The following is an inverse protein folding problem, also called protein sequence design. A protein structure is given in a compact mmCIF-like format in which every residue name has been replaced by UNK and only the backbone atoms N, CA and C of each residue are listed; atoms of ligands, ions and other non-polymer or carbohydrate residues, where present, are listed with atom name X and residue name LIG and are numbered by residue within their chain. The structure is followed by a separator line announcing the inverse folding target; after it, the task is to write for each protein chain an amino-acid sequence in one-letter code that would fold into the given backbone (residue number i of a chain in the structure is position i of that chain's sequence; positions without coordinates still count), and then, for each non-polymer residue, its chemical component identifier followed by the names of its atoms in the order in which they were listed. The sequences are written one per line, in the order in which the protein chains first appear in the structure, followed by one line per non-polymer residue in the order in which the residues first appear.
data_IF_429494047087
#
_entry.id   IF_429494047087
#
_cell.length_a   1.000
_cell.length_b   1.000
_cell.length_c   1.000
_cell.angle_alpha   90.00
_cell.angle_beta   90.00
_cell.angle_gamma   90.00
#
_symmetry.space_group_name_H-M   'P 1'
#
loop_
_entity.id
_entity.type
_entity.pdbx_description
1 polymer ?
#
# COMPACT_ATOMS: atom_id res chain seq x y z
N UNK A 1 22.21 -28.59 -8.54
CA UNK A 1 21.26 -28.54 -9.80
C UNK A 1 19.93 -27.99 -9.82
N UNK A 2 18.80 -28.06 -9.04
CA UNK A 2 17.67 -27.63 -8.45
C UNK A 2 17.84 -25.95 -8.03
N UNK A 3 19.33 -25.76 -7.05
CA UNK A 3 19.67 -24.43 -6.44
C UNK A 3 19.65 -23.35 -7.91
N UNK A 4 20.69 -24.05 -8.45
CA UNK A 4 20.92 -22.81 -9.93
C UNK A 4 19.68 -22.84 -10.26
N UNK A 5 18.74 -24.04 -11.11
CA UNK A 5 17.93 -23.65 -11.78
C UNK A 5 17.04 -22.30 -10.73
N UNK A 6 16.43 -22.45 -9.94
CA UNK A 6 15.76 -21.53 -8.78
C UNK A 6 16.64 -20.08 -8.72
N UNK A 7 17.79 -20.09 -8.73
CA UNK A 7 18.70 -18.84 -8.94
C UNK A 7 18.51 -17.91 -10.85
N UNK A 8 18.38 -18.79 -11.41
CA UNK A 8 17.93 -18.95 -13.07
C UNK A 8 16.55 -17.92 -12.84
N UNK A 9 15.52 -18.98 -12.27
CA UNK A 9 14.14 -18.46 -12.17
C UNK A 9 13.90 -17.13 -11.52
N UNK A 10 14.50 -17.05 -10.26
CA UNK A 10 14.53 -15.84 -10.03
C UNK A 10 15.11 -14.60 -10.79
N UNK A 11 16.74 -14.73 -10.94
CA UNK A 11 17.22 -13.84 -11.82
C UNK A 11 16.34 -13.39 -12.70
N UNK A 12 15.73 -14.31 -13.89
CA UNK A 12 15.47 -14.41 -14.98
C UNK A 12 14.28 -12.96 -14.95
N UNK A 13 12.91 -13.89 -13.74
CA UNK A 13 11.75 -12.73 -13.54
C UNK A 13 12.81 -11.28 -13.03
N UNK A 14 13.13 -11.25 -11.76
CA UNK A 14 13.83 -9.77 -11.67
C UNK A 14 14.24 -9.34 -13.05
N UNK A 15 14.92 -9.68 -13.73
CA UNK A 15 15.27 -8.74 -15.21
C UNK A 15 14.53 -8.56 -15.63
N UNK A 16 13.45 -9.40 -15.94
CA UNK A 16 12.66 -9.24 -16.97
C UNK A 16 11.15 -8.20 -16.34
N UNK A 17 11.04 -8.05 -15.05
CA UNK A 17 10.02 -7.30 -14.32
C UNK A 17 10.68 -6.02 -14.80
N UNK A 18 12.26 -6.09 -14.09
CA UNK A 18 13.20 -4.53 -13.49
C UNK A 18 13.14 -4.04 -15.45
N UNK A 19 13.48 -4.52 -16.32
CA UNK A 19 13.25 -4.16 -17.68
C UNK A 19 12.39 -3.65 -18.24
N UNK A 20 10.94 -3.95 -17.62
CA UNK A 20 9.77 -3.70 -18.10
C UNK A 20 9.72 -4.28 -19.74
N UNK A 21 10.31 -4.94 -19.86
CA UNK A 21 9.81 -6.09 -21.29
C UNK A 21 8.73 -7.31 -20.90
N UNK A 22 8.43 -7.44 -20.11
CA UNK A 22 7.10 -8.25 -19.70
C UNK A 22 6.29 -7.94 -18.57
N UNK A 23 5.25 -8.06 -18.53
CA UNK A 23 4.22 -7.69 -17.35
C UNK A 23 4.54 -8.55 -16.02
N UNK A 24 4.78 -8.01 -15.14
CA UNK A 24 4.63 -8.84 -13.90
C UNK A 24 3.81 -9.76 -13.77
N UNK A 25 2.67 -9.81 -14.34
CA UNK A 25 1.83 -11.13 -14.38
C UNK A 25 2.06 -12.19 -15.15
N UNK A 26 2.49 -11.52 -16.65
CA UNK A 26 3.01 -12.39 -17.36
C UNK A 26 4.14 -13.45 -17.19
N UNK A 27 5.26 -12.75 -16.19
CA UNK A 27 6.61 -13.27 -15.95
C UNK A 27 6.41 -14.30 -14.34
N UNK A 28 5.39 -13.89 -13.45
CA UNK A 28 5.07 -14.66 -12.42
C UNK A 28 4.48 -15.92 -13.12
N UNK A 29 4.07 -15.88 -14.00
CA UNK A 29 3.47 -17.70 -14.85
C UNK A 29 4.51 -17.87 -15.38
N UNK A 30 5.11 -17.25 -16.87
CA UNK A 30 5.60 -18.03 -17.84
C UNK A 30 7.26 -17.92 -17.35
N UNK A 31 7.55 -17.84 -16.07
CA UNK A 31 9.18 -18.08 -15.83
C UNK A 31 9.27 -19.28 -15.47
N UNK A 32 8.70 -19.26 -14.31
CA UNK A 32 8.32 -20.46 -13.52
C UNK A 32 8.29 -22.09 -14.37
N UNK A 33 7.04 -22.02 -14.95
CA UNK A 33 7.00 -23.01 -16.08
C UNK A 33 8.07 -23.38 -17.06
N UNK A 34 8.77 -22.63 -17.13
CA UNK A 34 9.75 -22.64 -18.76
C UNK A 34 10.48 -23.18 -18.06
N UNK A 35 11.12 -22.70 -16.70
CA UNK A 35 12.12 -22.90 -15.57
C UNK A 35 11.96 -24.56 -15.20
N UNK A 36 10.80 -24.94 -14.81
CA UNK A 36 10.57 -25.65 -14.38
C UNK A 36 10.30 -27.52 -15.51
N UNK A 37 9.47 -26.50 -16.50
CA UNK A 37 9.94 -27.34 -17.95
C UNK A 37 11.13 -27.86 -18.29
N UNK A 38 11.91 -27.52 -18.39
CA UNK A 38 13.57 -27.17 -18.34
C UNK A 38 14.59 -28.28 -17.21
N UNK A 39 13.78 -28.09 -16.12
CA UNK A 39 14.27 -28.86 -14.93
C UNK A 39 13.48 -30.38 -14.82
N UNK A 40 12.64 -30.77 -16.37
CA UNK A 40 12.03 -32.16 -16.84
C UNK A 40 11.00 -32.38 -15.38
N UNK A 41 9.92 -31.41 -14.65
CA UNK A 41 9.19 -31.12 -13.84
C UNK A 41 7.74 -31.14 -14.60
N UNK A 42 7.91 -31.27 -15.78
CA UNK A 42 6.59 -31.14 -16.78
C UNK A 42 4.97 -32.23 -16.09
N UNK A 43 5.67 -33.11 -15.70
CA UNK A 43 4.14 -34.15 -15.71
C UNK A 43 4.07 -33.80 -14.10
N UNK A 44 4.25 -32.95 -12.85
CA UNK A 44 4.26 -32.90 -11.84
C UNK A 44 3.68 -31.08 -11.80
N UNK A 45 3.95 -30.52 -12.72
CA UNK A 45 3.60 -28.59 -12.61
C UNK A 45 2.27 -28.28 -12.37
N UNK A 46 1.21 -29.59 -13.06
CA UNK A 46 -0.41 -29.02 -12.95
C UNK A 46 -0.96 -28.96 -11.47
N UNK A 47 -0.55 -30.57 -10.30
CA UNK A 47 -0.55 -30.29 -9.13
C UNK A 47 0.01 -29.03 -8.81
N UNK A 48 1.08 -28.99 -8.75
CA UNK A 48 1.89 -27.81 -7.97
C UNK A 48 1.53 -26.23 -8.11
N UNK A 49 0.83 -26.08 -9.32
CA UNK A 49 -0.15 -24.93 -9.59
C UNK A 49 -1.38 -24.86 -8.95
N UNK A 50 -2.19 -25.90 -9.22
CA UNK A 50 -3.34 -26.05 -8.30
C UNK A 50 -3.38 -25.45 -6.71
N UNK A 51 -2.25 -26.37 -6.52
CA UNK A 51 -1.77 -26.12 -4.72
C UNK A 51 -1.50 -24.83 -4.63
N UNK A 52 -0.75 -24.55 -5.33
CA UNK A 52 0.04 -22.79 -5.37
C UNK A 52 -1.29 -21.87 -5.31
N UNK A 53 -2.40 -21.92 -6.11
CA UNK A 53 -3.78 -21.29 -6.08
C UNK A 53 -4.56 -21.53 -4.71
N UNK A 54 -4.32 -22.38 -4.55
CA UNK A 54 -5.40 -22.68 -3.59
C UNK A 54 -4.99 -22.53 -1.88
N UNK A 55 -3.89 -22.18 -2.05
CA UNK A 55 -3.37 -21.32 -0.71
C UNK A 55 -3.14 -20.06 -0.97
N UNK A 56 -3.14 -19.02 -1.91
CA UNK A 56 -3.26 -17.90 -2.11
C UNK A 56 -4.96 -17.64 -2.47
N UNK A 57 -5.91 -18.51 -2.37
CA UNK A 57 -7.03 -18.38 -2.85
C UNK A 57 -8.02 -17.25 -1.50
N UNK A 58 -7.31 -17.40 -0.35
CA UNK A 58 -8.15 -16.58 0.24
C UNK A 58 -7.51 -15.23 0.44
N UNK A 59 -6.00 -14.63 0.37
CA UNK A 59 -5.86 -13.66 0.50
C UNK A 59 -7.21 -12.83 -1.03
N UNK A 60 -6.32 -13.50 -2.07
CA UNK A 60 -7.30 -13.11 -3.32
C UNK A 60 -8.79 -12.47 -3.40
N UNK A 61 -9.18 -13.65 -2.43
CA UNK A 61 -10.85 -13.27 -2.15
C UNK A 61 -10.86 -11.58 -1.05
N UNK A 62 -10.01 -12.41 0.27
CA UNK A 62 -9.73 -10.98 1.13
C UNK A 62 -9.51 -9.02 0.05
N UNK A 63 -8.67 -9.89 -0.73
CA UNK A 63 -8.82 -8.12 -1.41
C UNK A 63 -9.49 -7.40 -2.14
N UNK A 64 -10.26 -8.68 -3.33
CA UNK A 64 -10.86 -8.18 -3.72
C UNK A 64 -12.39 -7.76 -3.48
N UNK A 65 -12.58 -7.75 -1.98
CA UNK A 65 -13.75 -8.01 -1.27
C UNK A 65 -13.34 -6.72 -0.64
N UNK A 66 -12.05 -6.39 -0.20
CA UNK A 66 -11.54 -4.75 0.56
C UNK A 66 -12.13 -3.74 -0.54
N UNK A 67 -11.16 -4.38 -1.40
CA UNK A 67 -10.91 -3.12 -2.67
C UNK A 67 -12.63 -2.56 -3.18
N UNK A 68 -13.26 -3.57 -2.92
CA UNK A 68 -14.84 -3.05 -3.59
C UNK A 68 -15.74 -2.90 -2.00
N UNK A 69 -15.41 -3.00 -0.76
CA UNK A 69 -16.10 -2.60 0.33
C UNK A 69 -15.74 -0.79 0.84
N UNK A 70 -14.22 -0.61 0.44
CA UNK A 70 -13.49 0.80 0.49
C UNK A 70 -13.76 1.79 -0.74
N UNK A 71 -13.93 0.80 -1.78
CA UNK A 71 -14.01 1.49 -2.76
C UNK A 71 -15.30 2.05 -2.99
N UNK A 72 -16.74 1.47 -2.28
CA UNK A 72 -17.98 2.15 -2.16
C UNK A 72 -18.16 2.65 -0.64
N UNK A 73 -17.28 2.70 0.41
CA UNK A 73 -17.21 3.72 1.06
C UNK A 73 -17.01 5.05 0.51
N UNK A 74 -15.64 5.05 0.10
CA UNK A 74 -14.68 6.32 -0.96
C UNK A 74 -16.41 6.72 -1.53
N UNK A 75 -17.21 6.39 -2.46
CA UNK A 75 -18.19 6.46 -3.26
C UNK A 75 -18.90 6.96 -2.53
N UNK A 76 -19.79 6.94 -1.54
CA UNK A 76 -20.48 6.70 -0.69
C UNK A 76 -20.19 8.65 0.14
N UNK A 77 -19.06 9.01 0.19
CA UNK A 77 -18.23 9.85 1.02
C UNK A 77 -18.26 9.93 2.39
N UNK A 78 -17.84 8.49 2.91
CA UNK A 78 -17.82 8.75 4.36
C UNK A 78 -16.57 9.31 4.95
N UNK A 79 -15.94 9.38 4.02
CA UNK A 79 -14.74 10.36 4.58
C UNK A 79 -14.56 12.60 4.69
N UNK A 80 -15.52 12.27 3.99
CA UNK A 80 -16.22 14.05 3.56
C UNK A 80 -16.19 14.58 4.90
N UNK A 81 -17.07 13.77 5.82
CA UNK A 81 -17.25 15.01 7.43
C UNK A 81 -16.20 14.76 8.06
N UNK A 82 -15.41 14.25 8.03
CA UNK A 82 -14.16 14.16 8.66
C UNK A 82 -13.25 15.04 7.76
N UNK A 83 -12.74 14.99 6.47
CA UNK A 83 -12.13 16.25 5.98
C UNK A 83 -12.81 17.79 6.04
N UNK A 84 -13.60 17.55 6.02
CA UNK A 84 -14.51 19.33 6.24
C UNK A 84 -14.05 19.55 7.79
N UNK A 85 -14.22 18.64 8.69
CA UNK A 85 -14.32 18.36 9.86
C UNK A 85 -12.86 19.14 10.43
N UNK A 86 -11.91 18.90 9.64
CA UNK A 86 -10.65 18.59 9.90
C UNK A 86 -10.09 20.00 9.08
N UNK A 87 -10.30 20.20 8.32
CA UNK A 87 -10.34 21.33 7.64
C UNK A 87 -10.44 22.98 8.41
N UNK A 88 -11.81 22.84 8.88
CA UNK A 88 -12.45 23.77 9.60
C UNK A 88 -11.90 24.16 11.04
N UNK A 89 -11.02 22.80 11.88
CA UNK A 89 -10.34 23.26 12.50
C UNK A 89 -9.07 23.75 12.79
N UNK A 90 -8.68 23.82 11.23
CA UNK A 90 -7.40 24.34 11.05
C UNK A 90 -7.25 25.40 11.18
N UNK A 91 -8.39 26.27 10.57
CA UNK A 91 -8.16 27.51 10.95
C UNK A 91 -7.09 27.81 10.08
N UNK A 92 -6.64 28.28 9.64
CA UNK A 92 -5.76 28.21 8.34
C UNK A 92 -4.05 28.46 8.80
N UNK A 93 -4.18 27.52 10.34
CA UNK A 93 -2.90 27.35 10.41
C UNK A 93 -1.69 26.19 9.95
N UNK A 94 -0.92 26.28 9.05
CA UNK A 94 0.31 25.60 8.47
C UNK A 94 0.76 24.24 9.11
N UNK A 95 0.77 24.33 10.80
CA UNK A 95 0.70 23.51 11.58
C UNK A 95 -0.61 22.46 11.54
N UNK A 96 -1.43 23.15 11.85
CA UNK A 96 -2.51 22.14 11.93
C UNK A 96 -3.42 21.50 10.70
N UNK A 97 -2.70 22.00 9.68
CA UNK A 97 -2.78 22.12 8.11
C UNK A 97 -2.35 20.84 8.25
N UNK A 98 -0.77 20.90 8.46
CA UNK A 98 -0.14 19.52 8.28
C UNK A 98 0.05 18.16 8.73
N UNK A 99 -0.54 18.31 10.13
CA UNK A 99 -1.13 17.58 11.04
C UNK A 99 -2.47 16.93 10.44
N UNK A 100 -3.70 17.60 9.86
CA UNK A 100 -4.52 17.17 9.30
C UNK A 100 -4.70 16.44 8.28
N UNK A 101 -3.47 16.41 7.31
CA UNK A 101 -3.24 16.41 6.24
C UNK A 101 -2.92 14.71 6.69
N UNK A 102 -2.01 14.28 7.44
CA UNK A 102 -1.27 13.04 7.88
C UNK A 102 -2.60 12.70 8.37
N UNK A 103 -3.67 13.07 9.11
CA UNK A 103 -4.73 12.34 10.09
C UNK A 103 -6.07 12.14 8.70
N UNK A 104 -6.51 13.00 7.68
CA UNK A 104 -6.89 13.01 6.08
C UNK A 104 -6.35 11.77 5.50
N UNK A 105 -4.99 11.64 5.11
CA UNK A 105 -4.75 10.86 4.37
C UNK A 105 -4.76 9.08 4.91
N UNK A 106 -4.38 9.11 6.33
CA UNK A 106 -4.09 7.76 6.78
C UNK A 106 -5.77 7.37 6.84
N UNK A 107 -7.03 8.12 6.85
CA UNK A 107 -8.00 7.82 7.16
C UNK A 107 -8.41 6.96 5.64
N UNK A 108 -7.81 7.72 4.74
CA UNK A 108 -8.57 7.58 3.21
C UNK A 108 -7.74 6.91 2.36
N UNK A 109 -6.18 6.24 3.29
CA UNK A 109 -5.45 5.05 2.89
C UNK A 109 -5.94 3.78 3.61
N UNK A 110 -7.33 3.78 4.25
CA UNK A 110 -7.77 2.79 4.79
C UNK A 110 -8.31 2.04 3.30
N UNK A 111 -8.53 2.25 2.33
CA UNK A 111 -8.81 1.51 1.19
C UNK A 111 -7.73 0.44 0.43
N UNK A 112 -6.02 0.55 0.60
CA UNK A 112 -5.25 -0.04 0.26
C UNK A 112 -5.16 0.18 -0.98
N UNK A 113 -5.23 1.48 -1.59
CA UNK A 113 -5.06 1.87 -2.74
C UNK A 113 -4.32 3.16 -2.82
N UNK A 114 -3.17 3.23 -3.00
CA UNK A 114 -1.90 4.28 -2.67
C UNK A 114 -2.45 5.14 -3.68
N UNK A 115 -3.30 4.59 -5.51
CA UNK A 115 -3.11 5.48 -6.17
C UNK A 115 -4.92 6.79 -5.64
N UNK A 116 -5.69 5.94 -5.22
CA UNK A 116 -6.92 6.29 -5.14
C UNK A 116 -6.77 7.61 -3.92
N UNK A 117 -6.06 6.96 -2.51
CA UNK A 117 -5.46 8.00 -1.55
C UNK A 117 -4.58 9.19 -2.07
N UNK A 118 -4.01 8.87 -3.29
CA UNK A 118 -3.27 10.27 -3.35
C UNK A 118 -4.00 11.10 -4.34
N UNK A 119 -5.05 10.26 -5.06
CA UNK A 119 -5.96 11.66 -6.10
C UNK A 119 -6.67 11.76 -5.04
N UNK A 120 -7.48 11.84 -3.98
CA UNK A 120 -8.40 12.20 -3.40
C UNK A 120 -7.61 13.28 -2.20
N UNK A 121 -6.72 12.71 -1.50
CA UNK A 121 -5.92 13.84 -0.52
C UNK A 121 -5.21 15.06 -1.17
N UNK A 122 -4.63 14.66 -2.27
CA UNK A 122 -3.98 15.80 -2.98
C UNK A 122 -4.78 16.98 -3.56
N UNK A 123 -5.78 16.00 -4.14
CA UNK A 123 -7.16 16.93 -4.90
C UNK A 123 -7.98 18.13 -3.64
N UNK A 124 -8.14 17.46 -2.75
CA UNK A 124 -8.85 18.05 -1.62
C UNK A 124 -7.86 19.23 -0.69
N UNK A 125 -6.57 18.60 -0.57
CA UNK A 125 -5.65 19.47 0.16
C UNK A 125 -4.92 20.66 -0.85
N UNK A 126 -4.56 20.52 -1.82
CA UNK A 126 -3.69 21.25 -2.53
C UNK A 126 -4.09 22.90 -2.89
N UNK A 127 -5.83 22.99 -3.24
CA UNK A 127 -6.12 24.39 -2.95
C UNK A 127 -5.98 25.01 -1.91
N UNK A 128 -5.81 24.20 -0.72
CA UNK A 128 -5.50 24.72 0.71
C UNK A 128 -4.05 25.50 1.35
N UNK A 129 -3.26 24.42 0.74
CA UNK A 129 -1.50 24.87 0.57
C UNK A 129 -1.73 25.70 -0.55
N UNK A 130 -2.00 25.79 -1.46
CA UNK A 130 -1.71 26.84 -2.79
C UNK A 130 -2.19 28.40 -1.56
N UNK A 131 -3.68 28.54 -0.75
CA UNK A 131 -4.05 29.19 -0.63
C UNK A 131 -3.05 29.82 0.65
N UNK A 132 -2.66 29.09 1.29
CA UNK A 132 -1.44 29.55 2.59
C UNK A 132 -0.32 29.43 2.30
N UNK A 133 0.21 29.65 1.05
CA UNK A 133 1.41 29.81 0.59
C UNK A 133 1.97 28.51 1.24
N UNK A 134 1.84 27.17 1.94
CA UNK A 134 2.83 26.24 2.26
C UNK A 134 3.05 25.86 1.05
N UNK A 135 4.53 25.16 1.43
CA UNK A 135 5.51 24.22 0.64
C UNK A 135 4.71 23.13 -0.27
N UNK A 136 4.31 22.72 -1.09
CA UNK A 136 3.79 21.20 -1.88
C UNK A 136 4.56 20.27 -1.66
N UNK A 137 6.01 20.10 -1.00
CA UNK A 137 6.89 19.36 -0.82
C UNK A 137 6.35 18.77 0.67
N UNK A 138 5.77 19.55 1.37
CA UNK A 138 5.23 19.56 3.23
C UNK A 138 3.47 18.46 2.75
N UNK A 139 3.04 19.18 1.82
CA UNK A 139 2.11 18.20 1.42
C UNK A 139 1.91 17.01 0.97
N UNK A 140 3.34 16.57 -0.39
CA UNK A 140 3.52 15.30 -0.57
C UNK A 140 4.26 14.45 0.43
N UNK A 141 5.11 15.23 1.06
CA UNK A 141 5.87 14.56 2.31
C UNK A 141 4.90 13.98 3.40
N UNK A 142 3.99 14.86 3.91
CA UNK A 142 3.24 14.56 4.89
C UNK A 142 2.28 13.07 4.39
N UNK A 143 1.85 13.11 3.43
CA UNK A 143 1.00 12.37 2.31
C UNK A 143 1.52 10.70 2.44
N UNK A 144 3.02 10.90 1.66
CA UNK A 144 3.92 9.78 1.86
C UNK A 144 3.76 9.22 3.24
N UNK A 145 3.78 9.96 4.17
CA UNK A 145 4.16 9.31 5.68
C UNK A 145 2.65 8.98 6.06
N UNK A 146 1.77 9.41 6.01
CA UNK A 146 0.65 8.61 6.36
C UNK A 146 -0.09 7.58 5.38
N UNK A 147 -0.12 7.96 4.15
CA UNK A 147 -0.12 6.21 3.17
C UNK A 147 0.97 5.31 3.55
N UNK A 148 2.43 5.42 3.51
CA UNK A 148 3.20 4.77 4.36
C UNK A 148 2.88 3.75 5.41
N UNK A 149 2.67 4.34 6.50
CA UNK A 149 1.93 3.49 7.48
C UNK A 149 1.03 2.77 7.19
N UNK A 150 -0.08 3.23 6.73
CA UNK A 150 -1.43 2.69 6.43
C UNK A 150 -0.68 1.50 5.18
N UNK A 151 -0.07 1.66 4.91
CA UNK A 151 -0.31 0.32 3.67
C UNK A 151 0.56 -0.89 4.22
N UNK A 152 0.50 -1.00 5.64
CA UNK A 152 0.58 -2.47 6.83
C UNK A 152 -0.81 -2.92 6.73
N UNK A 153 -1.85 -2.30 6.49
CA UNK A 153 -3.03 -3.31 6.71
C UNK A 153 -2.92 -4.43 6.21
N UNK A 154 -3.82 -5.40 6.30
CA UNK A 154 -3.55 -6.61 5.88
C UNK A 154 -4.00 -6.78 4.44
N UNK A 155 -4.91 -6.25 4.31
CA UNK A 155 -5.14 -6.11 2.32
C UNK A 155 -4.35 -4.77 1.57
N UNK A 156 -3.57 -4.14 2.27
CA UNK A 156 -2.65 -2.97 1.93
C UNK A 156 -1.44 -3.97 1.21
N UNK A 157 -0.98 -3.72 0.19
CA UNK A 157 -0.22 -4.21 -0.99
C UNK A 157 0.84 -5.15 -0.58
N UNK A 158 1.67 -4.64 0.34
CA UNK A 158 2.78 -5.23 0.79
C UNK A 158 2.28 -6.62 1.90
N UNK A 159 1.19 -6.61 2.34
CA UNK A 159 1.29 -7.14 3.79
C UNK A 159 0.31 -8.47 2.86
N UNK A 160 -0.55 -7.98 1.92
CA UNK A 160 -1.43 -9.32 0.97
C UNK A 160 -0.20 -9.84 0.35
N UNK A 161 0.96 -9.51 0.04
CA UNK A 161 2.27 -10.15 -0.82
C UNK A 161 2.61 -10.84 -0.13
N UNK A 162 3.30 -10.41 0.89
CA UNK A 162 3.55 -11.41 2.02
C UNK A 162 3.24 -12.47 2.49
N UNK A 163 2.04 -12.41 2.45
CA UNK A 163 0.68 -13.32 3.04
C UNK A 163 0.45 -14.49 1.85
N UNK A 164 0.75 -13.84 0.43
CA UNK A 164 0.03 -14.87 -0.59
C UNK A 164 1.13 -15.47 -0.50
N UNK A 165 2.57 -15.10 -0.79
CA UNK A 165 3.54 -15.83 -1.20
C UNK A 165 4.33 -16.76 -0.40
N UNK A 166 4.17 -16.30 1.35
CA UNK A 166 4.77 -16.85 2.04
C UNK A 166 3.47 -18.30 2.93
N UNK A 167 2.18 -18.23 2.30
CA UNK A 167 1.03 -18.93 2.99
C UNK A 167 0.80 -18.72 3.95
N UNK A 168 0.63 -17.34 4.39
CA UNK A 168 0.57 -17.22 5.70
C UNK A 168 -0.99 -16.34 5.84
N UNK A 169 -1.35 -16.32 7.01
CA UNK A 169 -2.08 -15.35 7.28
C UNK A 169 -2.48 -14.21 8.17
N UNK A 170 -3.19 -13.66 8.21
CA UNK A 170 -3.12 -12.27 8.86
C UNK A 170 -2.91 -12.46 10.50
N UNK A 171 -3.26 -13.10 11.15
CA UNK A 171 -3.24 -12.96 12.84
C UNK A 171 -1.47 -13.82 12.51
N UNK A 172 -0.96 -14.42 11.49
CA UNK A 172 0.55 -14.72 11.65
C UNK A 172 1.23 -13.46 11.40
N UNK A 173 1.01 -12.41 10.72
CA UNK A 173 1.68 -11.14 9.64
C UNK A 173 1.64 -10.18 10.43
N UNK A 174 0.08 -9.85 10.71
CA UNK A 174 -0.54 -8.32 10.99
C UNK A 174 -1.02 -8.21 12.44
N UNK A 175 -1.20 -8.82 12.95
CA UNK A 175 -2.07 -8.93 14.14
C UNK A 175 -0.60 -9.01 14.94
N UNK A 176 0.54 -9.38 14.86
CA UNK A 176 1.98 -9.40 15.68
C UNK A 176 2.49 -7.57 15.65
N UNK A 177 2.52 -6.86 14.20
CA UNK A 177 3.51 -5.65 14.18
C UNK A 177 2.11 -4.68 14.22
N UNK A 178 0.78 -5.09 14.63
CA UNK A 178 -0.33 -4.00 15.43
C UNK A 178 0.11 -3.08 16.24
N UNK A 179 0.91 -3.38 17.79
CA UNK A 179 1.73 -2.33 17.90
C UNK A 179 2.24 -1.59 17.17
N UNK A 180 3.17 -2.59 16.69
CA UNK A 180 4.31 -0.95 15.80
C UNK A 180 3.97 -0.16 14.85
N UNK A 181 2.53 -0.75 14.08
CA UNK A 181 2.17 0.36 13.11
C UNK A 181 1.51 1.41 14.05
N UNK A 182 0.79 1.24 15.20
CA UNK A 182 0.41 2.16 16.20
C UNK A 182 1.05 2.79 16.21
N UNK A 183 2.44 3.27 17.05
CA UNK A 183 3.70 3.36 16.85
C UNK A 183 4.05 4.18 16.07
N UNK A 184 4.17 3.86 14.72
CA UNK A 184 4.24 4.09 13.65
C UNK A 184 2.96 5.66 13.21
N UNK A 185 2.35 5.36 13.60
CA UNK A 185 0.59 6.14 13.29
C UNK A 185 1.11 7.39 14.47
N UNK A 186 1.54 6.82 15.74
CA UNK A 186 2.04 8.09 16.43
C UNK A 186 3.14 9.01 16.14
N UNK A 187 4.28 8.10 15.85
CA UNK A 187 5.74 9.11 14.88
C UNK A 187 5.19 9.81 13.70
N UNK A 188 3.98 9.31 12.81
CA UNK A 188 3.53 10.25 11.69
C UNK A 188 2.88 11.68 12.04
N UNK A 189 2.52 11.59 13.31
CA UNK A 189 1.60 12.35 13.58
C UNK A 189 2.56 13.86 14.44
N UNK A 190 3.42 13.01 15.43
CA UNK A 190 4.64 14.02 15.46
C UNK A 190 5.68 14.37 14.37
N UNK A 191 6.46 13.72 13.28
CA UNK A 191 6.94 13.98 12.31
C UNK A 191 5.92 15.53 11.33
N UNK A 192 4.63 14.72 11.14
CA UNK A 192 4.29 16.12 10.64
C UNK A 192 3.41 17.23 11.25
N UNK A 193 3.90 16.80 12.65
CA UNK A 193 3.89 18.21 13.84
C UNK A 193 5.32 18.98 13.68
N UNK A 194 6.40 18.36 13.56
CA UNK A 194 7.37 18.53 13.40
C UNK A 194 7.70 19.65 12.01
N UNK A 195 7.34 18.64 11.20
CA UNK A 195 6.92 19.58 9.75
C UNK A 195 6.33 20.77 9.72
N UNK A 196 5.32 20.60 10.06
CA UNK A 196 4.17 21.88 10.25
C UNK A 196 4.88 23.11 10.86
N UNK A 197 5.30 22.76 12.33
CA UNK A 197 6.06 23.86 12.96
C UNK A 197 7.16 24.31 12.00
N UNK A 198 7.84 23.33 11.29
CA UNK A 198 9.34 24.07 10.52
C UNK A 198 8.39 25.22 9.55
N UNK A 199 7.51 24.60 8.96
CA UNK A 199 6.41 25.84 7.66
C UNK A 199 5.93 26.42 8.20
N UNK A 200 5.41 26.29 9.15
CA UNK A 200 5.09 27.50 10.31
C UNK A 200 5.68 28.63 10.41
N UNK A 201 6.94 28.23 10.72
CA UNK A 201 7.97 29.36 10.99
C UNK A 201 8.70 29.94 10.02
N UNK A 202 8.91 29.14 8.61
CA UNK A 202 9.32 29.51 7.46
C UNK A 202 8.38 30.63 6.81
N UNK A 203 6.84 30.45 7.20
CA UNK A 203 5.82 31.36 6.55
C UNK A 203 5.79 33.23 7.37
N UNK A 204 6.26 32.36 8.91
CA UNK A 204 6.13 33.51 9.65
C UNK A 204 4.43 34.12 10.01
N UNK A 205 3.57 34.75 10.95
CA UNK A 205 2.29 34.94 11.21
C UNK A 205 1.61 35.73 9.79
N UNK A 206 0.99 34.80 8.74
CA UNK A 206 0.94 35.76 8.12
C UNK A 206 -1.06 36.00 8.41
N UNK A 207 -0.81 37.11 8.87
CA UNK A 207 -2.27 37.86 8.83
C UNK A 207 -2.53 37.70 7.12
N UNK A 208 -3.55 36.99 6.95
CA UNK A 208 -4.44 37.24 5.62
C UNK A 208 -4.84 38.33 4.92
N UNK A 209 -4.44 39.19 4.06
CA UNK A 209 -5.29 40.21 3.73
C UNK A 209 -6.88 39.64 4.18
N UNK A 210 -8.08 40.45 4.30
CA UNK A 210 -9.13 40.23 4.10
C UNK A 210 -9.74 40.58 2.77
N UNK A 211 -10.19 39.51 1.86
CA UNK A 211 -10.36 39.70 0.46
C UNK A 211 -11.16 41.19 0.28
N UNK A 212 -10.56 42.05 -0.24
CA UNK A 212 -11.19 43.43 -1.02
C UNK A 212 -12.11 42.54 -2.01
N UNK A 213 -13.86 43.48 -2.00
CA UNK A 213 -14.23 43.17 -3.10
C UNK A 213 -13.71 43.80 -4.48
N UNK A 214 -13.05 43.60 -5.06
CA UNK A 214 -12.64 44.33 -6.22
C UNK A 214 -13.67 43.36 -7.56
N UNK A 215 -14.50 44.22 -7.85
CA UNK A 215 -15.63 43.79 -9.02
C UNK A 215 -14.86 43.99 -10.54
N UNK A 216 -13.54 44.38 -10.77
CA UNK A 216 -13.13 44.80 -12.24
C UNK A 216 -12.36 43.52 -12.14
N UNK A 217 -11.78 42.53 -12.85
CA UNK A 217 -11.39 41.60 -13.63
C UNK A 217 -11.93 40.24 -14.21
N UNK A 218 -12.66 40.83 -15.31
CA UNK A 218 -12.67 39.83 -16.57
C UNK A 218 -12.01 38.85 -16.87
N UNK A 219 -12.34 38.27 -17.53
CA UNK A 219 -11.71 36.76 -18.10
C UNK A 219 -10.35 36.81 -18.85
N UNK A 220 -9.59 36.21 -18.14
CA UNK A 220 -8.63 35.57 -19.56
C UNK A 220 -7.43 34.78 -18.91
N UNK A 221 -7.55 33.54 -19.49
CA UNK A 221 -5.88 32.90 -19.54
C UNK A 221 -6.39 31.52 -18.41
N UNK A 222 -7.22 30.42 -18.16
CA UNK A 222 -6.17 29.32 -18.00
C UNK A 222 -5.53 28.79 -19.16
N UNK A 223 -4.27 27.89 -19.03
CA UNK A 223 -4.16 26.72 -19.30
C UNK A 223 -3.11 26.35 -18.95
N UNK A 224 -3.47 25.34 -17.87
CA UNK A 224 -2.22 23.63 -17.15
C UNK A 224 -3.10 22.70 -16.76
N UNK A 225 -4.52 22.61 -16.42
CA UNK A 225 -5.26 21.10 -15.72
C UNK A 225 -5.28 20.69 -16.60
N UNK A 226 -5.79 20.59 -18.27
CA UNK A 226 -6.14 20.09 -19.18
C UNK A 226 -4.97 19.22 -19.16
N UNK A 227 -3.64 19.22 -19.70
CA UNK A 227 -2.80 18.78 -19.93
C UNK A 227 -2.00 17.28 -18.59
N UNK A 228 -2.45 17.67 -16.94
CA UNK A 228 -1.92 16.38 -16.62
C UNK A 228 -3.05 15.43 -16.44
N UNK A 229 -4.61 15.74 -16.69
CA UNK A 229 -5.46 14.88 -16.66
C UNK A 229 -5.37 13.98 -17.61
N UNK A 230 -5.45 14.50 -18.99
CA UNK A 230 -4.82 13.73 -20.60
C UNK A 230 -3.49 12.19 -20.13
N UNK A 231 -2.39 12.52 -19.45
CA UNK A 231 -1.59 11.62 -19.32
C UNK A 231 -1.75 10.54 -18.49
N UNK A 232 -3.20 10.75 -17.31
CA UNK A 232 -3.99 9.84 -16.42
C UNK A 232 -5.36 9.48 -17.49
N UNK A 233 -5.29 10.00 -18.71
CA UNK A 233 -6.84 9.39 -19.00
C UNK A 233 -6.28 8.60 -20.33
N UNK A 234 -6.19 6.87 -19.60
CA UNK A 234 -6.34 5.58 -20.19
C UNK A 234 -7.75 5.57 -19.84
N UNK A 235 -8.43 5.90 -21.09
CA UNK A 235 -9.58 5.41 -21.15
C UNK A 235 -11.09 4.86 -20.01
N UNK A 236 -11.13 5.63 -18.76
CA UNK A 236 -12.19 5.58 -17.86
C UNK A 236 -13.04 6.91 -18.00
N UNK A 237 -14.50 6.21 -17.95
CA UNK A 237 -15.80 7.59 -17.68
C UNK A 237 -15.36 8.33 -16.69
N UNK A 238 -14.54 9.02 -16.00
CA UNK A 238 -14.97 10.04 -14.66
C UNK A 238 -15.52 10.99 -14.70
N UNK A 239 -16.62 11.52 -15.09
CA UNK A 239 -17.32 13.23 -15.06
C UNK A 239 -17.37 13.13 -13.07
N UNK A 240 -16.82 14.15 -12.89
CA UNK A 240 -17.64 14.15 -11.36
C UNK A 240 -18.95 14.29 -11.20
N UNK A 241 -19.56 13.40 -11.12
CA UNK A 241 -21.24 13.87 -10.60
C UNK A 241 -21.20 14.79 -10.08
N UNK A 242 -22.29 15.42 -9.97
CA UNK A 242 -22.51 16.16 -8.60
C UNK A 242 -23.20 15.39 -6.98
N UNK A 243 -22.53 15.90 -6.38
CA UNK A 243 -22.55 14.85 -4.77
C UNK A 243 -24.12 14.37 -5.01
N UNK A 244 -24.08 13.42 -4.17
CA UNK A 244 -25.57 12.70 -4.27
C UNK A 244 -26.31 13.30 -2.65
N UNK A 245 -27.33 13.45 -2.49
CA UNK A 245 -28.13 14.26 -1.46
C UNK A 245 -27.67 12.79 -0.66
N UNK A 246 -26.62 13.28 0.70
CA UNK A 246 -26.39 12.81 1.87
C UNK A 246 -27.72 12.32 2.21
N UNK A 247 -27.85 11.39 2.72
CA UNK A 247 -28.58 11.15 4.23
C UNK A 247 -27.69 11.09 5.12
N UNK A 248 -27.63 11.58 6.50
CA UNK A 248 -26.65 11.38 7.59
C UNK A 248 -26.85 10.22 8.20
N UNK A 249 -27.98 9.41 7.93
CA UNK A 249 -28.28 8.30 8.69
C UNK A 249 -27.29 7.17 7.70
N UNK A 250 -27.08 7.06 6.32
CA UNK A 250 -25.90 6.21 5.70
C UNK A 250 -24.76 6.33 6.11
N UNK A 251 -24.49 7.80 6.24
CA UNK A 251 -22.86 8.19 6.81
C UNK A 251 -22.97 7.42 7.86
N UNK A 252 -23.24 7.43 9.00
CA UNK A 252 -23.28 6.88 10.72
C UNK A 252 -23.86 5.42 10.31
N UNK A 253 -24.09 4.80 9.15
CA UNK A 253 -24.20 3.54 9.23
C UNK A 253 -23.21 3.03 8.71
N UNK A 254 -22.42 3.32 7.32
CA UNK A 254 -21.41 3.16 6.82
C UNK A 254 -19.87 3.26 7.59
N UNK A 255 -19.85 4.35 8.64
CA UNK A 255 -19.34 4.79 9.83
C UNK A 255 -19.05 3.38 10.88
N UNK A 256 -20.55 3.11 11.23
CA UNK A 256 -20.57 1.72 12.43
C UNK A 256 -20.25 0.85 11.42
N UNK A 257 -20.47 0.56 10.20
CA UNK A 257 -20.30 -0.56 9.89
C UNK A 257 -18.55 -1.22 9.75
N UNK A 258 -18.10 0.36 9.07
CA UNK A 258 -16.52 0.45 9.37
C UNK A 258 -15.98 -0.22 10.72
N UNK A 259 -16.65 0.60 11.38
CA UNK A 259 -15.78 0.34 12.93
C UNK A 259 -15.71 -0.97 12.80
N UNK A 260 -17.38 -1.35 12.97
CA UNK A 260 -17.72 -3.00 13.40
C UNK A 260 -16.53 -3.78 12.57
N UNK A 261 -16.26 -3.63 11.37
CA UNK A 261 -15.30 -4.77 10.48
C UNK A 261 -13.69 -4.54 11.06
N UNK A 262 -13.60 -3.05 11.43
CA UNK A 262 -12.32 -3.20 12.11
C UNK A 262 -11.98 -3.48 13.51
N UNK A 263 -12.92 -3.83 13.86
CA UNK A 263 -12.98 -4.21 15.52
C UNK A 263 -12.90 -5.86 15.70
N UNK A 264 -13.72 -6.07 14.65
CA UNK A 264 -14.26 -7.93 13.93
C UNK A 264 -12.66 -8.04 13.49
N UNK A 265 -12.03 -7.62 12.99
CA UNK A 265 -10.68 -8.07 12.27
C UNK A 265 -9.64 -7.73 13.51
N UNK A 266 -9.51 -6.82 14.75
CA UNK A 266 -8.60 -6.92 15.85
C UNK A 266 -9.15 -8.25 16.41
N UNK A 267 -10.74 -8.29 16.70
CA UNK A 267 -10.94 -9.21 17.74
C UNK A 267 -10.67 -10.67 17.06
N UNK A 268 -10.55 -11.13 15.94
CA UNK A 268 -10.50 -12.45 15.07
C UNK A 268 -11.47 -12.93 15.72
N UNK A 269 -12.87 -12.77 15.45
CA UNK A 269 -14.19 -12.87 15.29
C UNK A 269 -15.02 -13.88 13.89
N UNK A 270 -13.92 -13.95 13.40
CA UNK A 270 -14.11 -14.85 11.81
C UNK A 270 -12.76 -14.29 11.04
N UNK A 271 -12.50 -15.42 10.04
CA UNK A 271 -11.41 -15.01 9.17
C UNK A 271 -11.97 -13.74 7.85
N UNK A 272 -10.69 -13.54 7.91
CA UNK A 272 -10.63 -11.54 7.50
C UNK A 272 -11.47 -11.81 6.00
N UNK A 273 -11.14 -12.86 4.93
CA UNK A 273 -12.25 -13.10 3.74
C UNK A 273 -13.35 -13.06 3.78
N UNK A 274 -13.29 -13.52 5.07
CA UNK A 274 -15.35 -13.91 4.83
C UNK A 274 -15.51 -12.75 5.80
N UNK A 275 -15.34 -11.62 6.69
CA UNK A 275 -15.57 -10.30 7.41
C UNK A 275 -15.40 -9.31 6.22
N UNK A 276 -14.87 -9.42 5.28
CA UNK A 276 -14.52 -8.53 3.65
C UNK A 276 -16.05 -9.09 2.94
N UNK A 277 -16.17 -10.10 3.09
CA UNK A 277 -17.11 -10.78 2.07
C UNK A 277 -18.72 -10.20 2.45
N UNK A 278 -18.93 -10.54 3.76
CA UNK A 278 -20.33 -9.88 4.52
C UNK A 278 -20.23 -8.68 4.56
N UNK A 279 -19.45 -8.38 4.88
CA UNK A 279 -19.41 -6.55 5.40
C UNK A 279 -19.69 -5.78 3.67
N UNK A 280 -19.25 -5.98 2.90
CA UNK A 280 -19.23 -5.58 1.33
C UNK A 280 -20.83 -5.77 0.72
N UNK A 281 -21.40 -7.09 0.92
CA UNK A 281 -22.72 -7.29 0.82
C UNK A 281 -23.75 -6.91 1.77
N UNK A 282 -23.63 -6.68 2.84
CA UNK A 282 -24.18 -5.52 3.79
C UNK A 282 -24.62 -4.14 3.51
N UNK A 283 -23.06 -3.75 3.21
CA UNK A 283 -22.31 -2.42 2.41
C UNK A 283 -23.29 -2.07 1.67
N UNK A 284 -23.22 -2.68 0.24
CA UNK A 284 -23.93 -2.48 -1.32
C UNK A 284 -25.53 -2.68 -0.66
N UNK A 285 -26.28 -3.42 -0.42
CA UNK A 285 -27.73 -3.68 -0.33
C UNK A 285 -28.04 -2.57 0.40
N UNK A 286 -27.48 -1.86 1.57
CA UNK A 286 -27.95 -0.39 2.04
C UNK A 286 -27.77 0.94 1.30
N UNK A 287 -26.67 0.54 0.29
CA UNK A 287 -25.86 1.90 0.11
C UNK A 287 -26.50 1.93 -1.59
N UNK A 288 -26.75 0.60 -2.22
CA UNK A 288 -27.20 0.51 -3.70
C UNK A 288 -28.26 -0.42 -3.58
N UNK A 289 -29.68 -0.26 -3.03
CA UNK A 289 -30.59 -1.01 -2.77
C UNK A 289 -31.28 -1.81 -4.16
N UNK A 290 -30.84 -0.96 -5.52
CA UNK A 290 -31.36 -1.92 -6.93
C UNK A 290 -30.21 -2.43 -7.47
N UNK A 291 -30.52 -3.68 -8.46
CA UNK A 291 -29.95 -4.18 -9.01
C UNK A 291 -28.55 -3.43 -10.20
N UNK A 292 -29.54 -2.49 -10.63
CA UNK A 292 -28.59 -1.75 -11.66
C UNK A 292 -27.49 -1.08 -11.05
N UNK A 293 -27.87 0.27 -9.50
CA UNK A 293 -26.87 0.51 -8.81
C UNK A 293 -25.90 -0.63 -8.37
N UNK A 294 -26.22 -1.60 -7.90
CA UNK A 294 -25.57 -3.03 -7.62
C UNK A 294 -24.09 -3.14 -9.06
N UNK A 295 -24.87 -3.55 -10.15
CA UNK A 295 -23.71 -3.46 -10.91
C UNK A 295 -23.03 -2.41 -11.65
N UNK A 296 -23.54 -1.61 -11.55
CA UNK A 296 -22.54 0.01 -12.01
C UNK A 296 -21.59 0.28 -10.77
N UNK A 297 -21.83 -0.11 -9.95
CA UNK A 297 -20.35 -0.40 -8.49
C UNK A 297 -19.67 -1.70 -9.16
N UNK A 298 -19.95 -2.65 -9.22
CA UNK A 298 -18.99 -3.24 -9.93
C UNK A 298 -18.10 -3.58 -11.20
N UNK A 299 -18.94 -3.08 -11.74
CA UNK A 299 -18.39 -2.69 -13.10
C UNK A 299 -17.25 -1.04 -13.47
N UNK A 300 -17.58 -0.43 -12.52
CA UNK A 300 -16.53 0.83 -11.92
C UNK A 300 -15.31 0.39 -11.22
N UNK A 301 -15.56 -0.54 -10.55
CA UNK A 301 -14.06 -0.94 -9.90
C UNK A 301 -14.01 -2.28 -9.96
N UNK A 302 -14.23 -2.93 -10.91
CA UNK A 302 -14.01 -4.01 -11.51
C UNK A 302 -12.01 -4.06 -12.08
N UNK A 303 -11.96 -3.16 -12.61
CA UNK A 303 -10.63 -3.14 -13.35
C UNK A 303 -9.39 -3.05 -12.25
N UNK A 304 -9.91 -2.37 -11.11
CA UNK A 304 -8.87 -2.61 -9.79
C UNK A 304 -9.12 -4.00 -9.26
N UNK A 305 -10.00 -4.53 -8.87
CA UNK A 305 -10.51 -5.81 -8.62
C UNK A 305 -9.59 -6.81 -9.20
N UNK A 306 -9.75 -6.93 -10.49
CA UNK A 306 -9.35 -7.49 -11.03
C UNK A 306 -7.37 -7.56 -11.29
N UNK A 307 -7.20 -6.49 -11.50
CA UNK A 307 -5.66 -6.16 -11.39
C UNK A 307 -5.33 -6.82 -9.82
N UNK A 308 -5.15 -6.54 -8.99
CA UNK A 308 -4.70 -7.01 -7.82
C UNK A 308 -5.48 -8.39 -7.70
N UNK A 309 -6.57 -8.57 -8.00
CA UNK A 309 -6.91 -10.27 -8.05
C UNK A 309 -5.78 -11.42 -8.82
N UNK A 310 -5.93 -10.99 -10.06
CA UNK A 310 -5.22 -11.76 -10.98
C UNK A 310 -3.47 -11.86 -10.25
N UNK A 311 -2.64 -10.52 -9.97
CA UNK A 311 -1.88 -10.86 -9.54
C UNK A 311 -1.33 -11.75 -8.29
N UNK A 312 -2.40 -11.78 -7.27
CA UNK A 312 -2.14 -12.66 -6.28
C UNK A 312 -2.22 -14.25 -7.05
N UNK A 313 -3.08 -14.25 -7.46
CA UNK A 313 -3.38 -15.43 -8.32
C UNK A 313 -1.84 -16.16 -9.19
N UNK A 314 -1.32 -15.27 -10.20
CA UNK A 314 -0.51 -15.15 -10.38
C UNK A 314 0.85 -15.61 -9.64
N UNK A 315 0.75 -14.68 -8.29
CA UNK A 315 1.96 -15.17 -7.59
C UNK A 315 1.81 -16.40 -6.90
N UNK A 316 0.46 -17.25 -6.93
CA UNK A 316 0.42 -18.46 -6.49
C UNK A 316 1.03 -19.60 -7.12
N UNK A 317 0.78 -19.65 -8.98
CA UNK A 317 1.30 -20.22 -9.18
C UNK A 317 2.83 -19.90 -9.30
N UNK A 318 3.33 -18.72 -9.50
CA UNK A 318 5.02 -18.78 -9.10
C UNK A 318 5.61 -19.99 -7.39
N UNK A 319 5.04 -19.06 -6.40
CA UNK A 319 5.18 -19.88 -5.70
C UNK A 319 4.95 -21.06 -5.68
N UNK A 320 3.72 -21.70 -5.85
CA UNK A 320 3.32 -23.04 -6.07
C UNK A 320 4.52 -23.82 -6.46
N UNK A 321 5.39 -23.63 -7.93
CA UNK A 321 5.58 -24.36 -8.84
C UNK A 321 7.45 -24.68 -7.82
N UNK A 322 7.88 -23.20 -7.68
CA UNK A 322 8.81 -23.15 -6.72
C UNK A 322 8.87 -23.78 -5.41
N UNK A 323 8.04 -23.61 -4.51
CA UNK A 323 7.88 -25.01 -3.85
C UNK A 323 8.16 -26.28 -4.01
N UNK A 324 6.92 -26.55 -5.03
CA UNK A 324 6.87 -28.31 -5.40
C UNK A 324 7.73 -28.47 -6.09
N UNK A 325 8.73 -28.16 -7.01
CA UNK A 325 9.95 -28.07 -7.25
C UNK A 325 11.13 -28.33 -5.97
N UNK A 326 11.09 -27.79 -5.21
CA UNK A 326 11.83 -27.67 -4.15
C UNK A 326 12.83 -26.46 -3.92
N UNK A 327 13.21 -25.70 -5.55
CA UNK A 327 14.07 -24.89 -5.81
C UNK A 327 14.24 -23.81 -4.68
N UNK A 328 13.38 -23.29 -3.87
CA UNK A 328 13.03 -22.31 -2.61
C UNK A 328 14.14 -23.25 -1.49
N UNK A 329 13.95 -24.61 -1.58
CA UNK A 329 14.97 -24.94 -0.23
C UNK A 329 15.98 -25.11 -0.42
N UNK A 330 16.74 -25.28 -2.01
CA UNK A 330 17.71 -25.36 -2.38
C UNK A 330 18.68 -24.14 -2.32
N UNK A 331 17.87 -23.31 -2.81
CA UNK A 331 18.27 -21.93 -2.70
C UNK A 331 19.07 -21.60 -1.31
N UNK A 332 17.82 -21.59 -0.29
CA UNK A 332 17.96 -21.05 0.90
C UNK A 332 19.21 -21.97 1.49
N UNK A 333 19.13 -23.50 1.28
CA UNK A 333 20.26 -24.11 1.79
C UNK A 333 21.73 -23.22 1.08
N UNK A 334 21.92 -22.80 -0.05
CA UNK A 334 22.88 -22.69 -0.64
C UNK A 334 23.43 -21.00 0.14
N UNK A 335 22.80 -20.55 0.34
CA UNK A 335 22.61 -19.35 1.28
C UNK A 335 23.00 -19.37 2.91
N UNK A 336 22.40 -19.97 3.79
CA UNK A 336 22.61 -20.76 4.66
C UNK A 336 24.16 -21.22 5.20
N UNK A 337 24.78 -22.02 4.00
CA UNK A 337 25.73 -22.33 4.08
C UNK A 337 27.16 -21.08 3.76
N UNK A 338 26.98 -19.98 3.09
CA UNK A 338 27.67 -18.88 3.26
C UNK A 338 27.77 -17.97 3.90
N UNK A 339 26.20 -17.50 4.40
CA UNK A 339 26.22 -16.42 5.58
C UNK A 339 26.52 -17.04 6.96
N UNK A 340 27.24 -16.45 8.01
CA UNK A 340 28.23 -16.64 9.68
C UNK A 340 27.07 -16.82 10.32
N UNK A 341 26.46 -18.42 11.08
CA UNK A 341 25.96 -18.12 12.33
C UNK A 341 25.56 -16.68 12.99
N UNK A 342 26.71 -16.31 13.11
CA UNK A 342 26.26 -14.71 13.78
C UNK A 342 25.69 -14.04 13.37
N UNK A 343 25.57 -13.66 12.02
CA UNK A 343 24.60 -13.29 11.28
C UNK A 343 22.94 -13.67 10.89
N UNK A 344 23.14 -15.27 11.04
CA UNK A 344 21.75 -15.62 10.35
C UNK A 344 20.21 -15.66 11.63
N UNK A 345 21.33 -15.01 12.99
CA UNK A 345 19.88 -14.30 13.89
C UNK A 345 19.35 -13.39 13.77
N UNK A 346 19.81 -12.41 13.14
CA UNK A 346 19.93 -10.83 12.65
C UNK A 346 18.93 -10.86 11.65
N UNK A 347 18.75 -11.77 10.59
CA UNK A 347 18.34 -11.31 9.29
C UNK A 347 16.94 -10.95 9.56
N UNK A 348 15.67 -10.85 10.30
CA UNK A 348 14.95 -10.22 10.41
C UNK A 348 14.99 -8.62 10.53
N UNK A 349 16.13 -8.26 11.48
CA UNK A 349 16.44 -6.81 11.83
C UNK A 349 16.81 -6.22 10.08
N UNK A 350 17.91 -6.86 9.79
CA UNK A 350 18.12 -6.51 8.54
C UNK A 350 17.14 -6.22 7.43
N UNK A 351 16.04 -7.47 7.16
CA UNK A 351 15.17 -7.63 6.60
C UNK A 351 14.25 -6.08 6.80
N UNK A 352 13.92 -5.71 7.76
CA UNK A 352 13.60 -4.55 7.94
C UNK A 352 14.27 -3.47 7.68
N UNK A 353 15.39 -3.10 8.68
CA UNK A 353 15.70 -2.32 8.22
C UNK A 353 16.28 -1.69 6.61
N UNK A 354 16.89 -2.67 6.09
CA UNK A 354 16.69 -2.50 4.73
C UNK A 354 15.64 -2.19 3.80
N UNK A 355 14.31 -2.43 4.17
CA UNK A 355 13.26 -3.19 3.71
C UNK A 355 13.20 -1.51 2.92
N UNK A 356 13.27 -0.29 3.43
CA UNK A 356 12.49 0.92 2.85
C UNK A 356 13.77 1.38 1.90
N UNK A 357 14.73 1.46 2.12
CA UNK A 357 16.32 1.93 0.82
C UNK A 357 15.56 0.18 -0.19
N UNK A 358 15.19 -0.64 -0.40
CA UNK A 358 15.30 -1.62 -0.99
C UNK A 358 14.05 -0.96 -1.89
N UNK A 359 13.07 -0.29 -1.46
CA UNK A 359 11.73 0.08 -2.31
C UNK A 359 12.53 0.96 -3.40
N UNK A 360 13.88 1.65 -3.19
CA UNK A 360 13.89 2.69 -4.40
C UNK A 360 14.41 1.39 -5.55
N UNK A 361 15.36 0.25 -5.31
CA UNK A 361 15.55 -0.49 -6.17
C UNK A 361 14.84 -1.67 -6.41
N UNK A 362 13.81 -2.16 -5.77
CA UNK A 362 12.69 -3.18 -5.97
C UNK A 362 11.68 -2.39 -6.47
N UNK A 363 10.81 -2.96 -7.38
CA UNK A 363 9.41 -3.23 -8.00
C UNK A 363 8.67 -4.13 -6.08
N UNK A 364 7.60 -3.68 -5.56
CA UNK A 364 6.63 -4.29 -4.40
C UNK A 364 6.36 -5.69 -5.34
N UNK A 365 6.30 -6.00 -6.66
CA UNK A 365 6.22 -7.56 -7.16
C UNK A 365 7.81 -8.17 -7.06
N UNK A 366 8.86 -7.63 -7.74
CA UNK A 366 9.96 -8.21 -7.29
C UNK A 366 10.50 -8.57 -6.30
N UNK A 367 10.61 -7.41 -5.26
CA UNK A 367 10.57 -8.19 -4.12
C UNK A 367 9.73 -8.76 -3.39
N UNK A 368 8.52 -9.05 -3.25
CA UNK A 368 8.03 -9.68 -2.42
C UNK A 368 7.71 -10.80 -3.19
N UNK A 369 7.40 -11.17 -4.19
CA UNK A 369 7.71 -12.85 -4.98
C UNK A 369 8.78 -12.79 -5.23
N UNK A 370 9.85 -12.59 -5.95
CA UNK A 370 11.42 -12.94 -5.95
C UNK A 370 12.34 -13.16 -4.49
N UNK A 371 12.44 -12.27 -4.05
CA UNK A 371 13.27 -11.76 -2.73
C UNK A 371 13.12 -12.32 -1.72
N UNK A 372 11.62 -12.09 -1.18
CA UNK A 372 11.16 -12.59 0.54
C UNK A 372 10.74 -13.82 0.18
N UNK A 373 10.62 -14.96 -0.52
CA UNK A 373 10.45 -16.19 -0.33
C UNK A 373 11.80 -17.05 0.28
N UNK A 374 12.97 -16.29 -0.27
CA UNK A 374 14.46 -16.61 -0.22
C UNK A 374 15.28 -16.43 1.01
N UNK A 375 14.79 -15.02 1.51
CA UNK A 375 14.99 -14.84 2.41
C UNK A 375 14.41 -15.81 4.13
N UNK A 376 13.11 -15.70 3.52
CA UNK A 376 12.04 -16.38 4.67
C UNK A 376 12.95 -18.34 4.90
N UNK A 377 13.05 -18.18 3.86
CA UNK A 377 13.82 -19.89 3.73
C UNK A 377 14.96 -20.02 4.25
N UNK A 378 15.60 -18.97 3.77
CA UNK A 378 17.05 -18.73 4.37
C UNK A 378 16.80 -18.86 6.31
N UNK A 379 16.44 -18.04 6.93
CA UNK A 379 15.66 -17.81 8.38
C UNK A 379 15.37 -18.96 8.90
N UNK A 380 14.34 -19.70 8.01
CA UNK A 380 14.47 -20.78 8.48
C UNK A 380 14.99 -21.95 8.86
N UNK A 381 16.79 -21.69 8.08
CA UNK A 381 17.71 -22.39 7.76
C UNK A 381 18.91 -22.23 9.83
N UNK A 382 18.14 -20.58 10.05
CA UNK A 382 18.75 -20.41 11.37
C UNK A 382 17.68 -20.32 12.16
N UNK A 383 16.28 -20.97 11.93
CA UNK A 383 15.19 -21.44 13.38
C UNK A 383 14.12 -20.32 13.28
N UNK A 384 14.62 -19.51 12.45
CA UNK A 384 14.01 -17.97 12.17
C UNK A 384 12.30 -18.18 11.63
N UNK A 385 11.23 -18.22 12.06
CA UNK A 385 9.68 -18.76 11.21
C UNK A 385 9.71 -17.59 10.57
N UNK A 386 9.35 -18.25 8.57
CA UNK A 386 8.81 -17.48 7.55
C UNK A 386 7.92 -16.12 8.43
N UNK A 387 7.15 -16.45 8.90
CA UNK A 387 6.00 -14.84 9.45
C UNK A 387 6.37 -14.07 10.50
N UNK A 388 7.75 -13.95 11.02
CA UNK A 388 8.87 -13.06 11.55
C UNK A 388 9.69 -12.48 10.42
N UNK A 389 10.13 -13.11 9.13
CA UNK A 389 10.64 -11.87 8.16
C UNK A 389 9.82 -11.57 7.47
N UNK A 390 8.31 -12.09 7.17
CA UNK A 390 7.16 -11.65 6.73
C UNK A 390 6.86 -10.25 7.71
N UNK A 391 6.84 -10.05 8.72
CA UNK A 391 6.83 -9.40 9.61
C UNK A 391 7.63 -7.94 9.40
N UNK A 392 9.10 -8.80 9.46
CA UNK A 392 10.01 -7.53 9.47
C UNK A 392 9.85 -7.09 7.50
N UNK A 393 10.03 -7.76 6.74
CA UNK A 393 9.83 -7.47 5.10
C UNK A 393 8.53 -6.04 5.49
N UNK A 394 7.49 -5.81 5.60
CA UNK A 394 6.48 -5.27 5.74
C UNK A 394 6.71 -3.61 6.90
N UNK A 395 7.33 -3.86 7.40
CA UNK A 395 7.59 -2.87 8.14
C UNK A 395 8.36 -1.40 7.20
N UNK A 396 9.28 -1.60 6.31
CA UNK A 396 9.99 -0.94 5.41
C UNK A 396 9.49 -1.08 4.12
N UNK A 397 9.52 -2.47 3.29
CA UNK A 397 9.57 -2.33 2.45
C UNK A 397 7.70 -2.39 1.41
N UNK A 398 7.77 -1.15 0.57
CA UNK A 398 6.73 -0.96 -0.41
C UNK A 398 5.68 -0.44 0.73
N UNK A 399 5.88 -0.07 2.31
CA UNK A 399 5.67 0.41 2.98
C UNK A 399 5.38 2.14 3.25
N UNK A 400 6.50 2.32 4.31
CA UNK A 400 7.35 3.61 4.00
C UNK A 400 7.86 3.88 3.06
N UNK A 401 8.42 3.32 2.15
CA UNK A 401 9.20 3.32 1.07
C UNK A 401 8.15 3.56 -0.23
N UNK A 402 7.25 2.96 0.14
CA UNK A 402 6.12 3.13 -1.17
C UNK A 402 6.31 4.17 -2.03
N UNK A 403 5.79 5.54 -1.63
CA UNK A 403 5.79 6.91 -1.86
C UNK A 403 6.54 7.82 -2.27
N UNK A 404 7.86 6.91 -1.95
CA UNK A 404 9.23 7.31 -2.43
C UNK A 404 9.84 6.63 -3.84
N UNK A 405 9.17 5.28 -3.89
CA UNK A 405 9.49 4.78 -5.15
C UNK A 405 9.53 5.24 -6.45
N UNK A 406 10.31 5.13 -7.46
CA UNK A 406 10.09 5.84 -8.33
C UNK A 406 9.33 4.46 -9.41
N UNK A 407 9.59 3.33 -8.76
CA UNK A 407 9.14 2.19 -9.13
C UNK A 407 7.75 1.91 -9.61
N UNK A 408 7.07 3.03 -8.45
CA UNK A 408 5.70 2.36 -8.44
C UNK A 408 5.12 3.62 -9.15
N UNK A 409 3.84 3.62 -9.66
CA UNK A 409 3.38 4.41 -10.49
C UNK A 409 2.55 5.59 -9.68
N UNK A 410 1.84 5.27 -8.68
CA UNK A 410 0.98 5.97 -7.44
C UNK A 410 2.04 7.25 -7.13
N UNK A 411 3.29 7.00 -6.91
CA UNK A 411 4.49 7.79 -6.81
C UNK A 411 4.38 9.33 -7.52
N UNK A 412 4.17 8.77 -9.16
CA UNK A 412 4.00 9.73 -10.26
C UNK A 412 2.55 10.54 -9.93
N UNK A 413 1.67 10.11 -10.07
CA UNK A 413 0.94 10.52 -9.63
C UNK A 413 0.35 12.04 -8.35
N UNK A 414 1.28 11.38 -7.00
CA UNK A 414 1.37 11.99 -6.37
C UNK A 414 2.48 13.44 -6.31
N UNK A 415 3.35 13.27 -7.04
CA UNK A 415 4.06 14.55 -7.52
C UNK A 415 3.81 15.22 -8.38
N UNK A 416 3.11 14.68 -9.55
CA UNK A 416 2.38 15.32 -11.05
C UNK A 416 1.41 15.98 -10.50
N UNK A 417 0.43 15.60 -9.18
CA UNK A 417 -1.04 16.39 -9.21
C UNK A 417 -0.35 17.73 -8.29
N UNK A 418 0.78 17.46 -7.90
CA UNK A 418 1.07 18.53 -6.53
C UNK A 418 2.24 19.36 -7.32
N UNK A 419 2.39 19.57 -8.64
CA UNK A 419 3.56 20.04 -9.16
C UNK A 419 4.87 19.80 -8.62
N UNK A 420 5.59 19.43 -8.11
CA UNK A 420 6.63 18.70 -7.48
C UNK A 420 7.80 18.00 -8.00
N UNK A 421 9.01 17.94 -8.35
CA UNK A 421 9.59 16.97 -8.74
C UNK A 421 10.14 16.01 -7.87
N UNK A 422 10.38 14.52 -8.61
CA UNK A 422 10.69 13.20 -7.31
C UNK A 422 11.81 13.61 -6.74
N UNK A 423 12.84 14.33 -7.32
CA UNK A 423 13.90 13.92 -6.99
C UNK A 423 14.34 14.91 -5.75
N UNK A 424 13.02 16.07 -5.55
CA UNK A 424 13.03 17.15 -4.65
C UNK A 424 12.32 16.16 -3.67
N UNK A 425 11.10 15.82 -3.91
CA UNK A 425 10.54 15.02 -2.71
C UNK A 425 10.78 13.86 -2.11
N UNK A 426 11.39 13.20 -3.12
CA UNK A 426 13.02 11.95 -2.40
C UNK A 426 13.22 12.48 -1.21
N UNK A 427 14.35 13.45 -1.57
CA UNK A 427 15.62 13.94 -0.81
C UNK A 427 14.36 14.89 0.57
N UNK A 428 13.45 15.44 0.41
CA UNK A 428 12.73 16.54 1.31
C UNK A 428 12.50 14.84 2.54
N UNK A 429 11.93 14.01 1.95
CA UNK A 429 10.90 13.05 2.91
C UNK A 429 11.67 11.50 3.28
N UNK A 430 13.03 11.22 2.13
CA UNK A 430 13.45 10.04 3.05
C UNK A 430 13.97 9.68 3.80
N UNK A 431 14.39 10.85 4.81
CA UNK A 431 14.91 10.84 6.25
C UNK A 431 14.01 10.56 7.27
N UNK A 432 12.51 11.06 6.81
CA UNK A 432 10.98 11.26 7.67
C UNK A 432 10.87 9.60 7.68
N UNK A 433 11.03 8.72 6.21
CA UNK A 433 10.42 7.74 5.93
C UNK A 433 10.89 6.99 6.71
N UNK A 434 12.94 6.87 6.65
CA UNK A 434 13.45 6.23 7.03
C UNK A 434 13.39 5.99 8.70
N UNK A 435 13.49 7.19 9.02
CA UNK A 435 13.02 7.12 10.38
C UNK A 435 11.39 6.51 11.12
N UNK A 436 10.63 6.59 10.35
CA UNK A 436 9.19 5.87 10.65
C UNK A 436 9.73 4.47 10.42
N UNK A 437 10.51 3.82 9.63
CA UNK A 437 10.82 2.20 9.65
C UNK A 437 11.72 2.11 10.95
N UNK A 438 12.44 3.00 10.96
CA UNK A 438 13.16 2.41 11.80
C UNK A 438 13.03 2.54 13.97
N UNK A 439 11.77 3.83 13.49
CA UNK A 439 10.48 3.63 14.87
C UNK A 439 10.02 2.06 15.03
N UNK A 440 9.28 1.63 14.07
CA UNK A 440 8.26 0.65 13.81
C UNK A 440 9.42 -0.74 13.77
N UNK A 441 10.23 -0.35 13.32
CA UNK A 441 11.40 -1.78 13.61
C UNK A 441 11.77 -1.55 15.36
N UNK A 442 12.16 -1.13 15.96
CA UNK A 442 12.78 -1.03 17.26
C UNK A 442 11.07 -1.26 17.85
N UNK A 443 10.02 -0.75 17.72
CA UNK A 443 8.77 -1.07 18.16
C UNK A 443 8.28 -2.65 18.22
N UNK A 444 8.54 -3.15 17.19
CA UNK A 444 8.49 -4.68 16.63
C UNK A 444 9.37 -5.46 17.23
N UNK A 445 10.74 -5.08 17.86
CA UNK A 445 11.19 -6.02 18.29
C UNK A 445 11.27 -5.53 19.96
N UNK A 446 10.58 -4.93 20.33
CA UNK A 446 10.76 -4.29 21.52
C UNK A 446 8.75 -5.53 22.20
N UNK A 447 8.23 -5.43 21.32
CA UNK A 447 6.92 -6.44 21.34
C UNK A 447 6.72 -7.39 21.05
N UNK A 448 8.22 -8.08 20.71
CA UNK A 448 8.41 -9.52 20.11
C UNK A 448 7.76 -9.95 18.56
N UNK A 449 7.39 -8.70 18.06
CA UNK A 449 6.76 -9.12 16.69
C UNK A 449 8.16 -9.46 15.77
N UNK A 450 9.41 -9.25 15.87
CA UNK A 450 10.46 -9.80 15.57
C UNK A 450 11.55 -10.08 16.20
N UNK A 451 12.43 -10.94 16.01
CA UNK A 451 13.30 -11.06 17.27
C UNK A 451 14.91 -10.41 16.67
N UNK A 452 16.09 -10.29 17.52
CA UNK A 452 17.33 -10.02 17.29
C UNK A 452 18.46 -10.66 16.86
#
# INVERSE_FOLDING_TARGET
MIALLGFLTIGLFLVLTMTRRVSVLTALVLVPVLTALAGGFGAEMGPMILAGLGKVAPTGIMIAFAVLYFSLMIDTGLFDPLIRGILRLAKDDPLRIAVGTAVITMCVALDGDGASTFLITVSALLPVYKRLRMSPLVLTGVVCLGAGVMNMIPWGGPTARAMAVLKLDSSQVFTPVLPAMVIGIVWVLVASYLIGLRERRRLGTVSLPEPSPDPSRGSSSEPSSERAAEFVAGDGPGTPLAPPRRHPALTVFNLALTVALLVGLILQVMPLPVLFVVGFAIAALVNHPSWEKQQELLDRHAKSVVLVTTMIFAAGVFTGILTGTKMINEMATAFVNIIPDSFGGHLPVLVAITGMPLSLVFTPDAYYFGVLPVLAQTAGGFGIESAEVARAAILGQMTTGFPLSPLTAATFILVGMSGVQLGQHQRFIFGWAFATTLVMTVAALLTGAISL
#
